data_IF_496598344465
#
_entry.id   IF_496598344465
#
_cell.length_a   1.000
_cell.length_b   1.000
_cell.length_c   1.000
_cell.angle_alpha   90.00
_cell.angle_beta   90.00
_cell.angle_gamma   90.00
#
_symmetry.space_group_name_H-M   'P 1'
#
loop_
_entity.id
_entity.type
_entity.pdbx_description
1 polymer ?
#
# COMPACT_ATOMS: atom_id res chain seq x y z
N UNK A 1 14.58 16.16 63.44
CA UNK A 1 15.19 16.15 62.20
C UNK A 1 14.85 15.88 60.86
N UNK A 2 14.27 17.02 60.00
CA UNK A 2 13.27 15.97 58.62
C UNK A 2 14.33 16.39 57.45
N UNK A 3 14.61 15.15 56.97
CA UNK A 3 14.98 14.44 55.40
C UNK A 3 14.59 14.97 54.96
N UNK A 4 15.14 16.49 53.72
CA UNK A 4 14.28 16.69 52.34
C UNK A 4 15.19 16.13 51.79
N UNK A 5 14.43 14.70 50.85
CA UNK A 5 14.62 14.43 49.39
C UNK A 5 14.23 15.64 48.39
N UNK A 6 15.84 15.60 48.38
CA UNK A 6 16.02 16.14 46.51
C UNK A 6 15.87 15.36 45.68
N UNK A 7 14.54 15.05 45.02
CA UNK A 7 14.61 14.43 43.98
C UNK A 7 15.14 15.40 42.56
N UNK A 8 16.23 14.98 41.66
CA UNK A 8 16.43 15.50 40.80
C UNK A 8 15.16 15.19 39.46
N UNK A 9 15.02 16.52 38.92
CA UNK A 9 13.51 16.54 38.18
C UNK A 9 14.41 16.63 36.91
N UNK A 10 14.95 15.36 36.24
CA UNK A 10 15.38 15.43 35.02
C UNK A 10 13.64 15.18 34.07
N UNK A 11 14.57 16.90 33.99
CA UNK A 11 13.48 17.68 32.60
C UNK A 11 14.10 16.99 31.46
N UNK A 12 13.99 15.81 30.58
CA UNK A 12 13.90 15.57 28.97
C UNK A 12 12.47 16.42 28.56
N UNK A 13 13.21 17.33 28.72
CA UNK A 13 11.87 18.20 27.29
C UNK A 13 12.68 18.31 25.88
N UNK A 14 12.82 16.74 25.62
CA UNK A 14 13.12 17.40 24.44
C UNK A 14 11.74 17.57 23.37
N UNK A 15 11.14 19.01 23.09
CA UNK A 15 10.70 19.14 22.36
C UNK A 15 10.38 17.92 21.12
N UNK A 16 9.63 17.44 21.00
CA UNK A 16 8.62 16.85 19.96
C UNK A 16 7.54 17.76 19.66
N UNK A 17 7.22 19.16 19.83
CA UNK A 17 6.85 19.89 19.32
C UNK A 17 6.66 19.64 17.44
N UNK A 18 5.77 19.01 16.66
CA UNK A 18 5.20 19.31 15.72
C UNK A 18 5.63 20.33 15.12
N UNK A 19 6.47 20.87 14.85
CA UNK A 19 6.81 22.59 13.83
C UNK A 19 6.45 21.78 12.58
N UNK A 20 4.80 22.14 12.44
CA UNK A 20 4.22 22.04 11.00
C UNK A 20 4.74 22.44 9.97
N UNK A 21 6.00 21.71 9.53
CA UNK A 21 6.93 22.67 8.89
C UNK A 21 6.30 23.17 7.25
N UNK A 22 6.45 24.11 7.10
CA UNK A 22 5.95 24.97 5.86
C UNK A 22 5.81 24.62 4.83
N UNK A 23 6.23 23.19 4.68
CA UNK A 23 5.90 21.93 3.39
C UNK A 23 4.63 21.16 3.59
N UNK A 24 4.58 20.53 5.11
CA UNK A 24 3.74 19.84 5.44
C UNK A 24 2.35 19.86 4.50
N UNK A 25 1.69 20.83 4.01
CA UNK A 25 0.49 20.63 3.60
C UNK A 25 0.33 21.07 1.66
N UNK A 26 1.74 20.76 1.37
CA UNK A 26 2.33 21.10 -0.16
C UNK A 26 1.98 20.10 -0.72
N UNK A 27 1.26 19.77 -1.58
CA UNK A 27 0.98 18.67 -2.81
C UNK A 27 1.21 18.94 -4.06
N UNK A 28 1.93 20.17 -4.50
CA UNK A 28 2.34 20.42 -5.68
C UNK A 28 4.21 20.08 -5.66
N UNK A 29 4.34 18.88 -6.30
CA UNK A 29 5.45 18.90 -6.93
C UNK A 29 6.42 19.80 -7.58
N UNK A 30 5.70 20.76 -8.46
CA UNK A 30 6.51 22.12 -8.78
C UNK A 30 6.84 23.20 -7.45
N UNK A 31 5.58 23.53 -6.46
CA UNK A 31 5.62 24.66 -5.68
C UNK A 31 7.09 23.78 -4.11
N UNK A 32 7.15 22.29 -4.35
CA UNK A 32 7.95 22.08 -3.68
C UNK A 32 9.51 21.72 -4.10
N UNK A 33 9.67 21.91 -5.14
CA UNK A 33 10.82 22.14 -6.21
C UNK A 33 11.30 23.33 -5.89
N UNK A 34 10.73 24.55 -6.17
CA UNK A 34 10.80 26.14 -5.58
C UNK A 34 11.83 26.10 -4.46
N UNK A 35 11.11 25.25 -3.16
CA UNK A 35 11.43 25.66 -1.69
C UNK A 35 12.74 24.32 -1.42
N UNK A 36 13.10 23.56 -2.24
CA UNK A 36 14.08 22.72 -2.20
C UNK A 36 15.26 22.90 -1.65
N UNK A 37 15.87 23.72 -2.10
CA UNK A 37 17.63 24.38 -1.58
C UNK A 37 17.40 25.18 -0.52
N UNK A 38 16.27 25.81 0.23
CA UNK A 38 15.87 26.79 1.23
C UNK A 38 15.66 25.47 2.97
N UNK A 39 15.53 24.55 2.45
CA UNK A 39 14.94 23.46 3.12
C UNK A 39 16.26 23.13 4.10
N UNK A 40 16.28 23.36 5.37
CA UNK A 40 17.23 23.06 6.24
C UNK A 40 17.21 21.51 5.98
N UNK A 41 19.10 20.97 6.22
CA UNK A 41 19.46 19.50 6.30
C UNK A 41 18.55 18.71 7.18
N UNK A 42 18.26 19.09 8.32
CA UNK A 42 17.91 18.44 9.32
C UNK A 42 15.98 17.96 9.39
N UNK A 43 15.52 19.10 8.26
CA UNK A 43 14.17 18.67 7.65
C UNK A 43 14.17 18.39 6.31
N UNK A 44 14.91 17.92 5.64
CA UNK A 44 15.20 17.12 4.34
C UNK A 44 14.50 15.88 4.14
N UNK A 45 14.24 15.27 4.86
CA UNK A 45 13.41 13.91 5.06
C UNK A 45 12.24 13.71 5.25
N UNK A 46 11.66 14.86 5.98
CA UNK A 46 10.35 15.17 5.97
C UNK A 46 9.82 15.96 5.02
N UNK A 47 11.11 16.68 4.24
CA UNK A 47 10.93 17.58 2.81
C UNK A 47 10.52 16.46 1.86
N UNK A 48 11.24 15.50 1.68
CA UNK A 48 11.13 13.93 0.58
C UNK A 48 9.91 13.36 0.92
N UNK A 49 9.42 12.90 2.13
CA UNK A 49 8.37 12.19 2.71
C UNK A 49 6.82 13.48 1.67
N UNK A 50 6.93 14.78 1.80
CA UNK A 50 6.28 15.72 1.55
C UNK A 50 6.15 15.06 -0.15
N UNK A 51 7.16 15.48 -0.52
CA UNK A 51 7.33 15.34 -2.19
C UNK A 51 6.57 13.93 -2.67
N UNK A 52 7.36 13.26 -2.44
CA UNK A 52 6.75 11.47 -2.16
C UNK A 52 5.09 11.89 -2.68
N UNK A 53 4.56 12.60 -1.56
CA UNK A 53 3.01 12.60 -1.21
C UNK A 53 2.52 13.35 -2.39
N UNK A 54 3.11 14.48 -2.94
CA UNK A 54 2.53 15.13 -3.75
C UNK A 54 3.05 14.36 -5.26
N UNK A 55 4.19 13.75 -5.24
CA UNK A 55 4.36 12.65 -6.43
C UNK A 55 3.03 12.23 -6.71
N UNK A 56 2.43 11.48 -5.68
CA UNK A 56 1.43 10.11 -5.80
C UNK A 56 0.18 10.91 -6.30
N UNK A 57 -0.02 11.78 -5.63
CA UNK A 57 -1.03 12.74 -5.62
C UNK A 57 -1.02 13.44 -7.01
N UNK A 58 -0.37 13.60 -7.76
CA UNK A 58 -0.43 14.29 -9.29
C UNK A 58 -0.03 13.49 -10.16
N UNK A 59 0.00 12.19 -9.64
CA UNK A 59 0.38 10.86 -10.55
C UNK A 59 -1.49 10.04 -10.61
N UNK A 60 -1.67 10.05 -9.74
CA UNK A 60 -3.17 9.57 -9.17
C UNK A 60 -4.06 10.93 -9.84
N UNK A 61 -4.30 11.61 -10.12
CA UNK A 61 -5.10 13.04 -10.66
C UNK A 61 -5.22 13.22 -12.03
N UNK A 62 -3.74 12.44 -12.32
CA UNK A 62 -3.73 12.86 -14.07
C UNK A 62 -3.64 11.43 -14.59
N UNK A 63 -3.28 10.09 -14.27
CA UNK A 63 -3.62 8.82 -14.86
C UNK A 63 -5.10 7.74 -14.16
N UNK A 64 -5.62 7.93 -13.21
CA UNK A 64 -6.75 7.60 -12.77
C UNK A 64 -7.60 7.64 -14.03
N UNK A 65 -8.39 6.73 -14.26
CA UNK A 65 -9.65 6.98 -15.19
C UNK A 65 -11.30 7.36 -14.61
N UNK A 66 -11.18 7.39 -13.29
CA UNK A 66 -12.23 8.18 -12.68
C UNK A 66 -11.55 9.53 -12.48
N UNK A 67 -12.39 10.60 -12.50
CA UNK A 67 -11.44 11.76 -12.81
C UNK A 67 -12.65 12.73 -11.41
N UNK A 68 -12.98 12.05 -10.79
CA UNK A 68 -13.84 13.10 -9.95
C UNK A 68 -13.53 12.66 -8.45
N UNK A 69 -12.10 12.27 -8.47
CA UNK A 69 -11.58 12.33 -6.46
C UNK A 69 -11.79 13.49 -6.11
N UNK A 70 -12.18 13.63 -4.87
CA UNK A 70 -11.98 14.94 -4.11
C UNK A 70 -10.05 14.82 -4.23
N UNK A 71 -9.90 15.53 -4.07
CA UNK A 71 -8.21 15.95 -2.74
C UNK A 71 -7.78 15.22 -1.97
N UNK A 72 -8.85 15.45 -1.09
CA UNK A 72 -9.10 14.86 0.44
C UNK A 72 -8.98 12.98 0.36
N UNK A 73 -9.24 12.34 -0.51
CA UNK A 73 -9.26 10.72 -0.50
C UNK A 73 -8.02 10.52 -1.07
N UNK A 74 -7.21 11.39 -2.63
CA UNK A 74 -6.35 10.90 -2.98
C UNK A 74 -5.31 11.33 -1.81
N UNK A 75 -4.83 12.12 -1.24
CA UNK A 75 -4.28 12.52 -0.39
C UNK A 75 -4.31 11.91 0.90
N UNK A 76 -5.54 11.55 1.06
CA UNK A 76 -5.30 10.73 2.28
C UNK A 76 -4.73 8.91 1.86
N UNK A 77 -5.30 8.25 0.88
CA UNK A 77 -4.91 7.14 0.18
C UNK A 77 -2.80 7.16 0.09
N UNK A 78 -2.79 8.34 -0.47
CA UNK A 78 -0.97 8.66 -0.24
C UNK A 78 -0.08 8.25 0.72
N UNK A 79 -0.74 9.21 2.03
CA UNK A 79 -0.82 8.87 3.43
C UNK A 79 -0.89 7.21 3.79
N UNK A 80 -1.87 6.57 3.33
CA UNK A 80 -1.99 5.12 3.77
C UNK A 80 -0.61 4.38 2.84
N UNK A 81 -0.33 4.67 1.90
CA UNK A 81 0.75 3.74 1.07
C UNK A 81 2.31 4.21 1.81
N UNK A 82 2.00 5.15 2.29
CA UNK A 82 3.85 5.77 3.10
C UNK A 82 3.34 5.13 4.24
N UNK A 83 2.62 5.22 4.94
CA UNK A 83 2.74 4.13 6.36
C UNK A 83 2.79 2.97 6.43
N UNK A 84 2.01 2.05 5.56
CA UNK A 84 2.78 0.79 4.95
C UNK A 84 4.17 0.50 5.13
N UNK A 85 5.17 1.15 4.65
CA UNK A 85 6.51 0.92 4.59
C UNK A 85 6.95 1.84 5.39
N UNK A 86 6.86 1.90 6.48
CA UNK A 86 7.77 2.17 7.58
C UNK A 86 8.75 1.40 8.09
N UNK A 87 9.92 1.18 7.88
CA UNK A 87 10.65 0.48 8.85
C UNK A 87 11.01 1.53 9.86
N UNK A 88 12.21 1.20 10.64
CA UNK A 88 12.95 1.75 11.47
C UNK A 88 13.64 2.37 11.32
N UNK A 89 14.14 3.72 11.46
CA UNK A 89 14.92 4.78 10.75
C UNK A 89 16.53 4.70 10.92
N UNK A 90 17.56 4.32 9.86
CA UNK A 90 18.85 4.26 10.04
C UNK A 90 19.49 5.41 9.67
N UNK A 91 19.83 6.30 11.30
CA UNK A 91 20.11 7.30 10.62
C UNK A 91 21.47 7.81 9.67
N UNK A 92 22.20 7.01 9.85
CA UNK A 92 23.51 6.87 9.00
C UNK A 92 23.33 7.12 7.22
N UNK A 93 22.46 6.04 7.16
CA UNK A 93 22.22 5.52 5.52
C UNK A 93 21.07 6.74 5.47
N UNK A 94 20.17 7.63 5.93
CA UNK A 94 19.22 8.56 5.79
C UNK A 94 19.95 9.60 5.27
N UNK A 95 21.22 9.86 5.84
CA UNK A 95 22.12 11.28 5.31
C UNK A 95 23.14 11.50 4.06
N UNK A 96 23.40 10.24 3.57
CA UNK A 96 24.01 9.95 2.23
C UNK A 96 22.84 9.74 1.22
N UNK A 97 21.19 9.32 1.76
CA UNK A 97 20.64 9.15 0.83
C UNK A 97 19.50 10.29 0.31
N UNK A 98 19.74 11.70 0.94
CA UNK A 98 19.35 12.71 1.32
C UNK A 98 20.07 13.40 -0.10
N UNK A 99 21.67 13.37 0.15
CA UNK A 99 22.76 14.09 -0.44
C UNK A 99 22.38 13.47 -1.92
N UNK A 100 22.15 12.30 -2.24
CA UNK A 100 21.80 11.96 -3.64
C UNK A 100 20.79 12.07 -4.14
N UNK A 101 19.61 12.27 -3.29
CA UNK A 101 18.05 12.89 -3.69
C UNK A 101 18.21 14.33 -4.25
N UNK A 102 19.30 15.23 -3.21
CA UNK A 102 19.72 16.71 -3.19
C UNK A 102 20.39 17.27 -4.48
N UNK A 103 21.21 16.11 -4.97
CA UNK A 103 22.00 15.66 -6.24
C UNK A 103 21.17 15.52 -7.56
N UNK A 104 20.33 14.84 -7.36
CA UNK A 104 19.22 14.87 -8.73
C UNK A 104 18.09 15.42 -8.63
N UNK A 105 17.78 16.28 -7.53
CA UNK A 105 17.41 17.46 -8.11
C UNK A 105 17.82 18.94 -8.54
N UNK A 106 19.07 19.25 -8.56
CA UNK A 106 20.16 19.81 -8.77
C UNK A 106 20.36 19.17 -10.45
N UNK A 107 20.63 18.41 -10.60
CA UNK A 107 20.53 18.23 -12.62
C UNK A 107 19.40 17.67 -13.25
N UNK A 108 17.84 18.00 -12.70
CA UNK A 108 16.39 18.33 -13.06
C UNK A 108 16.52 16.72 -13.47
N UNK A 109 16.98 15.52 -12.69
CA UNK A 109 16.79 14.13 -12.88
C UNK A 109 15.58 13.72 -11.76
N UNK A 110 15.02 14.82 -10.74
CA UNK A 110 13.89 14.44 -9.96
C UNK A 110 13.02 13.52 -10.07
N UNK A 111 12.72 13.09 -11.62
CA UNK A 111 11.51 12.17 -11.88
C UNK A 111 12.46 11.05 -12.61
N UNK A 112 13.86 10.55 -12.54
CA UNK A 112 14.51 9.74 -12.80
C UNK A 112 13.94 8.01 -12.04
N UNK A 113 14.48 7.06 -12.15
CA UNK A 113 14.12 5.82 -11.91
C UNK A 113 14.91 5.80 -10.70
N UNK A 114 16.12 6.06 -10.59
CA UNK A 114 17.18 6.25 -9.90
C UNK A 114 16.65 7.02 -8.47
N UNK A 115 16.21 8.00 -8.93
CA UNK A 115 15.84 9.01 -7.80
C UNK A 115 14.58 8.81 -7.04
N UNK A 116 13.54 8.01 -7.92
CA UNK A 116 12.53 6.89 -7.72
C UNK A 116 13.01 5.47 -6.45
N UNK A 117 13.66 5.09 -6.47
CA UNK A 117 14.68 4.21 -5.44
C UNK A 117 15.09 5.27 -4.22
N UNK A 118 15.70 6.01 -4.66
CA UNK A 118 16.17 7.23 -3.30
C UNK A 118 15.28 7.51 -2.50
N UNK A 119 14.08 8.11 -3.13
CA UNK A 119 12.58 8.54 -2.64
C UNK A 119 12.08 7.60 -1.80
N UNK A 120 11.86 6.36 -2.33
CA UNK A 120 11.51 5.26 -1.92
C UNK A 120 12.12 4.62 -0.48
N UNK A 121 13.64 4.81 -0.69
CA UNK A 121 14.66 4.49 0.72
C UNK A 121 14.31 5.24 1.72
N UNK A 122 14.54 6.32 1.33
CA UNK A 122 14.27 7.96 2.07
C UNK A 122 12.77 7.88 2.92
N UNK A 123 11.84 7.24 2.15
CA UNK A 123 10.46 6.60 3.26
C UNK A 123 10.47 5.17 3.92
N UNK A 124 11.57 4.64 4.15
CA UNK A 124 11.76 3.07 4.78
C UNK A 124 11.71 2.07 3.88
N UNK A 125 11.92 2.22 3.15
CA UNK A 125 11.59 1.16 1.86
C UNK A 125 12.83 0.53 1.53
N UNK A 126 13.04 -0.92 1.35
CA UNK A 126 14.59 -1.87 0.89
C UNK A 126 14.89 -0.88 -0.17
N UNK A 127 15.92 -1.08 -0.13
CA UNK A 127 17.10 -0.45 -1.57
C UNK A 127 16.81 -0.80 -2.89
N UNK A 128 16.07 -2.40 -2.81
CA UNK A 128 15.60 -2.95 -4.28
C UNK A 128 14.33 -2.68 -4.37
N UNK A 129 13.42 -1.78 -3.37
CA UNK A 129 12.17 -1.41 -3.87
C UNK A 129 12.16 -0.24 -4.52
N UNK A 130 10.93 -0.44 -5.16
CA UNK A 130 10.57 0.93 -6.35
C UNK A 130 9.63 2.16 -5.39
N UNK A 131 9.88 2.82 -5.68
CA UNK A 131 8.24 4.16 -5.81
C UNK A 131 7.41 3.44 -6.07
N UNK A 132 5.82 3.47 -5.64
CA UNK A 132 4.93 2.96 -6.42
C UNK A 132 4.17 4.00 -7.56
N UNK A 133 4.26 3.48 -8.78
CA UNK A 133 3.97 4.38 -9.79
C UNK A 133 2.20 3.62 -10.04
N UNK A 134 1.77 5.12 -10.56
CA UNK A 134 0.42 4.91 -10.97
C UNK A 134 0.50 4.50 -12.25
N UNK A 135 -0.61 2.88 -12.34
CA UNK A 135 -1.03 2.22 -13.38
C UNK A 135 -2.17 1.83 -13.47
N UNK A 136 -3.00 1.58 -14.96
CA UNK A 136 -4.06 1.00 -15.26
C UNK A 136 -4.46 -0.23 -14.48
N UNK A 137 -3.05 -0.75 -14.86
CA UNK A 137 -3.06 -2.66 -14.53
C UNK A 137 -2.02 -3.04 -12.93
N UNK A 138 -2.78 -4.04 -12.51
CA UNK A 138 -1.42 -4.03 -11.56
C UNK A 138 -0.45 -4.90 -11.71
N UNK A 139 0.88 -4.48 -11.25
CA UNK A 139 2.13 -4.69 -11.22
C UNK A 139 2.86 -4.44 -10.04
N UNK A 140 3.92 -4.69 -10.06
CA UNK A 140 5.07 -4.51 -9.16
C UNK A 140 4.83 -3.09 -8.50
N UNK A 141 4.77 -2.78 -6.88
CA UNK A 141 4.74 -1.32 -6.72
C UNK A 141 3.96 -0.75 -7.34
N UNK A 142 2.84 -1.16 -7.76
CA UNK A 142 1.81 -0.51 -8.48
C UNK A 142 0.48 0.10 -7.63
N UNK A 143 -0.03 1.05 -7.91
CA UNK A 143 -1.43 2.21 -7.50
C UNK A 143 -2.25 2.23 -8.46
N UNK A 144 -3.24 1.81 -8.04
CA UNK A 144 -4.41 1.43 -9.34
C UNK A 144 -5.88 1.43 -8.81
N UNK A 145 -6.66 1.68 -9.88
CA UNK A 145 -7.77 1.55 -9.25
C UNK A 145 -8.67 0.50 -9.90
N UNK A 146 -8.95 -0.58 -8.55
CA UNK A 146 -9.51 -1.86 -8.78
C UNK A 146 -11.22 -1.34 -9.18
N UNK A 147 -11.46 -1.00 -8.46
CA UNK A 147 -12.97 -0.68 -9.20
C UNK A 147 -12.94 1.07 -8.87
N UNK A 148 -12.70 1.79 -10.64
CA UNK A 148 -12.74 3.22 -10.80
C UNK A 148 -13.75 4.12 -9.83
N UNK A 149 -13.45 5.01 -9.07
CA UNK A 149 -14.54 5.83 -8.07
C UNK A 149 -14.31 5.13 -6.66
N UNK A 150 -14.49 3.88 -6.40
CA UNK A 150 -14.77 2.92 -5.66
C UNK A 150 -13.37 2.51 -4.54
N UNK A 151 -12.77 1.38 -4.74
CA UNK A 151 -11.67 0.84 -4.69
C UNK A 151 -10.41 1.17 -5.37
N UNK A 152 -9.12 1.47 -4.67
CA UNK A 152 -8.09 1.99 -4.83
C UNK A 152 -7.42 1.16 -4.41
N UNK A 153 -6.27 0.48 -4.93
CA UNK A 153 -5.01 -0.84 -4.60
C UNK A 153 -4.12 -0.08 -4.36
N UNK A 154 -2.98 -0.52 -3.88
CA UNK A 154 -1.64 -0.64 -3.50
C UNK A 154 -1.04 -2.14 -3.86
N UNK A 155 -0.15 -2.45 -4.93
CA UNK A 155 0.47 -3.38 -5.03
C UNK A 155 1.73 -3.85 -4.65
N UNK A 156 2.58 -4.65 -3.91
CA UNK A 156 3.60 -4.70 -3.60
C UNK A 156 4.13 -6.02 -3.40
N UNK A 157 5.42 -6.00 -3.88
CA UNK A 157 6.40 -7.35 -4.24
C UNK A 157 6.84 -7.51 -2.79
N UNK A 158 7.14 -9.04 -2.51
CA UNK A 158 7.98 -9.05 -1.08
C UNK A 158 9.34 -9.68 -2.01
N UNK A 159 10.25 -9.39 -1.99
CA UNK A 159 11.56 -10.20 -2.35
C UNK A 159 11.95 -12.00 -2.18
N UNK A 160 11.12 -12.14 -1.46
CA UNK A 160 11.04 -13.63 -1.11
C UNK A 160 9.98 -14.06 -1.87
N UNK A 161 9.95 -14.78 -2.72
CA UNK A 161 8.76 -16.36 -3.63
C UNK A 161 8.13 -15.24 -4.30
N UNK A 162 8.35 -14.37 -5.35
CA UNK A 162 8.05 -13.80 -6.28
C UNK A 162 6.39 -13.20 -6.28
N UNK A 163 5.91 -13.47 -4.85
CA UNK A 163 4.34 -12.81 -4.38
C UNK A 163 3.77 -11.29 -4.16
N UNK A 164 2.83 -10.98 -5.41
CA UNK A 164 2.05 -10.03 -4.90
C UNK A 164 0.78 -9.74 -3.97
N UNK A 165 1.55 -8.99 -2.85
CA UNK A 165 0.52 -8.33 -1.73
C UNK A 165 -0.35 -6.86 -1.93
N UNK A 166 -1.42 -7.30 -1.77
CA UNK A 166 -2.78 -6.41 -2.15
C UNK A 166 -3.09 -5.53 -1.23
N UNK A 167 -2.78 -4.14 -0.64
CA UNK A 167 -3.80 -3.18 0.48
C UNK A 167 -4.62 -2.86 -0.42
N UNK A 168 -6.15 -2.82 -0.35
CA UNK A 168 -7.01 -2.56 -1.16
C UNK A 168 -7.88 -1.57 -0.29
N UNK A 169 -8.14 -0.35 -0.41
CA UNK A 169 -9.22 0.34 0.46
C UNK A 169 -10.41 1.05 -0.35
N UNK A 170 -11.62 0.89 0.50
CA UNK A 170 -13.07 1.20 -0.03
C UNK A 170 -13.09 2.86 0.05
N UNK A 171 -13.51 4.08 -1.00
CA UNK A 171 -13.80 5.00 -0.52
C UNK A 171 -15.14 5.25 -0.33
N UNK A 172 -15.50 5.97 0.77
CA UNK A 172 -16.80 6.09 1.31
C UNK A 172 -16.84 7.68 1.80
N UNK A 173 -16.95 8.27 0.61
CA UNK A 173 -17.38 9.81 0.56
C UNK A 173 -15.77 10.30 0.58
N UNK A 174 -15.72 10.89 1.33
CA UNK A 174 -13.72 11.89 1.77
C UNK A 174 -13.40 10.63 2.38
N UNK A 175 -13.34 9.40 2.72
CA UNK A 175 -13.14 8.44 3.94
C UNK A 175 -12.30 7.34 2.77
N UNK A 176 -11.42 6.65 3.31
CA UNK A 176 -10.50 5.67 2.74
C UNK A 176 -10.17 4.78 3.74
N UNK A 177 -11.02 3.82 3.36
CA UNK A 177 -11.10 2.45 4.91
C UNK A 177 -10.81 1.19 4.18
N UNK A 178 -9.42 0.96 5.04
CA UNK A 178 -8.76 -0.46 4.62
C UNK A 178 -10.09 -1.48 4.65
N UNK A 179 -10.13 -2.69 3.19
CA UNK A 179 -10.72 -3.47 3.19
C UNK A 179 -10.32 -4.55 3.05
N UNK A 180 -10.66 -5.81 4.04
CA UNK A 180 -10.04 -7.18 4.12
C UNK A 180 -10.75 -7.80 2.64
N UNK A 181 -9.98 -8.08 1.35
CA UNK A 181 -10.81 -9.76 0.43
C UNK A 181 -11.00 -10.70 1.15
N UNK A 182 -10.69 -11.07 2.05
CA UNK A 182 -10.35 -12.49 2.64
C UNK A 182 -11.54 -13.31 3.70
N UNK A 183 -12.13 -13.98 3.30
CA UNK A 183 -13.42 -14.30 3.98
C UNK A 183 -11.97 -14.84 5.51
N UNK A 184 -13.07 -14.51 6.90
CA UNK A 184 -12.27 -15.27 8.27
C UNK A 184 -13.67 -15.78 9.20
N UNK A 185 -14.85 -16.04 7.77
CA UNK A 185 -15.76 -16.82 9.01
C UNK A 185 -16.58 -18.42 8.73
N UNK A 186 -16.26 -18.95 9.80
CA UNK A 186 -16.79 -20.42 10.33
C UNK A 186 -18.13 -21.42 8.55
N UNK A 187 -18.24 -19.88 8.53
CA UNK A 187 -19.62 -20.60 7.64
C UNK A 187 -19.40 -20.26 6.25
N UNK A 188 -18.47 -19.54 5.92
CA UNK A 188 -17.62 -20.12 4.80
C UNK A 188 -16.18 -21.07 4.56
N UNK A 189 -15.81 -21.00 4.96
CA UNK A 189 -14.51 -21.76 5.81
C UNK A 189 -15.49 -23.28 5.26
N UNK A 190 -16.39 -24.09 6.00
CA UNK A 190 -17.35 -24.91 6.34
C UNK A 190 -17.95 -25.26 4.93
N UNK A 191 -18.38 -24.36 4.19
CA UNK A 191 -18.90 -24.25 2.97
C UNK A 191 -17.44 -24.52 1.26
N UNK A 192 -16.51 -23.96 1.49
CA UNK A 192 -15.25 -24.13 1.00
C UNK A 192 -14.65 -25.79 1.09
N UNK A 193 -14.18 -26.12 2.13
CA UNK A 193 -14.01 -27.51 2.45
C UNK A 193 -14.08 -28.69 2.20
N UNK A 194 -15.43 -28.56 1.37
CA UNK A 194 -16.16 -29.65 1.15
C UNK A 194 -15.97 -29.68 -0.05
N UNK A 195 -14.97 -29.12 -0.86
CA UNK A 195 -15.18 -28.74 -2.08
C UNK A 195 -13.33 -28.46 -2.55
N UNK A 196 -12.56 -28.40 -1.66
CA UNK A 196 -11.56 -27.92 -1.31
C UNK A 196 -10.77 -28.98 -0.91
N UNK A 197 -9.31 -29.00 -1.42
CA UNK A 197 -8.11 -30.14 -1.20
C UNK A 197 -8.17 -29.63 0.48
N UNK A 198 -7.25 -31.08 0.97
CA UNK A 198 -6.92 -31.20 2.32
C UNK A 198 -6.16 -30.38 2.57
N UNK A 199 -6.20 -29.57 3.33
CA UNK A 199 -4.94 -28.05 4.01
C UNK A 199 -5.38 -27.24 3.34
N UNK A 200 -5.98 -27.06 2.95
CA UNK A 200 -6.00 -25.74 1.93
C UNK A 200 -6.12 -24.50 2.68
N UNK A 201 -5.73 -23.22 2.29
CA UNK A 201 -5.33 -22.02 2.75
C UNK A 201 -5.61 -20.90 1.81
N UNK A 202 -6.00 -19.52 1.75
CA UNK A 202 -5.70 -18.39 1.75
C UNK A 202 -4.25 -18.07 2.05
N UNK A 203 -3.38 -17.33 1.22
CA UNK A 203 -2.07 -16.66 1.46
C UNK A 203 -2.25 -15.13 0.72
N UNK A 204 -1.79 -14.36 1.87
CA UNK A 204 -1.80 -12.87 1.02
C UNK A 204 -1.01 -12.32 -0.44
N UNK A 205 -0.16 -13.15 -0.29
CA UNK A 205 0.76 -12.99 -1.47
C UNK A 205 -0.35 -13.58 -3.18
N UNK A 206 -1.02 -14.21 -2.97
CA UNK A 206 -1.93 -15.10 -4.37
C UNK A 206 -1.77 -13.40 -5.67
N UNK A 207 -2.33 -12.75 -4.75
CA UNK A 207 -2.96 -11.02 -4.79
C UNK A 207 -4.31 -11.99 -5.03
N UNK A 208 -5.60 -10.83 -5.66
CA UNK A 208 -6.36 -11.33 -5.70
C UNK A 208 -7.18 -10.28 -6.89
N UNK A 209 -8.37 -10.73 -7.72
CA UNK A 209 -8.94 -9.57 -8.71
C UNK A 209 -10.72 -9.38 -7.74
N UNK A 210 -10.72 -8.08 -7.94
CA UNK A 210 -12.29 -7.75 -7.33
C UNK A 210 -13.20 -6.85 -8.87
N UNK A 211 -13.92 -7.63 -8.93
CA UNK A 211 -14.79 -7.37 -9.95
C UNK A 211 -16.33 -6.71 -9.24
N UNK A 212 -17.25 -5.52 -9.64
CA UNK A 212 -18.53 -5.53 -9.23
C UNK A 212 -19.60 -6.28 -10.39
N UNK A 213 -20.36 -6.70 -10.12
CA UNK A 213 -21.50 -7.68 -11.18
C UNK A 213 -22.38 -6.28 -10.78
N UNK A 214 -23.21 -6.95 -11.92
CA UNK A 214 -24.68 -5.93 -12.47
C UNK A 214 -25.46 -5.71 -11.11
N UNK A 215 -25.53 -6.29 -9.71
CA UNK A 215 -26.68 -6.22 -8.79
C UNK A 215 -25.68 -5.32 -7.61
N UNK A 216 -24.54 -5.22 -8.11
CA UNK A 216 -23.69 -4.13 -6.97
C UNK A 216 -22.88 -5.32 -5.98
N UNK A 217 -22.60 -6.15 -6.18
CA UNK A 217 -22.32 -7.03 -5.51
C UNK A 217 -20.50 -7.04 -6.02
N UNK A 218 -19.88 -7.07 -4.86
CA UNK A 218 -18.22 -7.47 -5.07
C UNK A 218 -17.95 -9.00 -5.38
N UNK A 219 -17.36 -9.06 -6.62
CA UNK A 219 -17.36 -10.41 -6.85
C UNK A 219 -15.59 -10.56 -6.85
N UNK A 220 -14.71 -11.44 -6.18
CA UNK A 220 -13.84 -11.49 -5.72
C UNK A 220 -13.50 -12.87 -6.15
N UNK A 221 -11.63 -13.04 -6.97
CA UNK A 221 -11.28 -14.13 -7.43
C UNK A 221 -9.04 -14.12 -7.07
N UNK A 222 -8.90 -15.21 -6.41
CA UNK A 222 -7.88 -15.76 -6.01
C UNK A 222 -7.64 -17.01 -5.75
N UNK A 223 -6.36 -17.25 -5.76
CA UNK A 223 -5.40 -18.59 -5.37
C UNK A 223 -6.12 -19.04 -4.35
N UNK A 224 -6.20 -20.21 -4.33
CA UNK A 224 -6.15 -21.05 -3.03
C UNK A 224 -4.85 -21.80 -2.99
N UNK A 225 -4.11 -21.89 -1.80
CA UNK A 225 -2.90 -22.89 -1.56
C UNK A 225 -3.28 -24.59 -0.56
N UNK A 226 -2.88 -25.46 -1.36
CA UNK A 226 -2.94 -26.58 -0.58
C UNK A 226 -1.72 -27.27 0.27
N UNK A 227 -1.66 -28.05 1.35
CA UNK A 227 -0.88 -28.77 1.90
C UNK A 227 0.49 -28.93 1.19
N UNK A 228 0.55 -29.55 -0.02
CA UNK A 228 0.86 -30.39 -1.23
C UNK A 228 1.94 -29.06 -2.23
N UNK A 229 1.44 -27.55 -2.19
CA UNK A 229 1.74 -26.71 -3.05
C UNK A 229 3.08 -25.77 -2.33
N UNK A 230 4.09 -25.43 -3.13
CA UNK A 230 5.32 -24.91 -2.83
C UNK A 230 4.78 -23.91 -2.60
N UNK A 231 5.48 -22.78 -2.19
CA UNK A 231 5.09 -21.70 -1.69
C UNK A 231 4.84 -20.63 -2.65
N UNK A 232 5.53 -20.37 -4.10
CA UNK A 232 5.00 -20.06 -5.19
C UNK A 232 3.96 -20.55 -6.25
N UNK A 233 3.68 -21.80 -6.15
CA UNK A 233 2.79 -22.43 -7.09
C UNK A 233 1.04 -23.02 -6.49
N UNK A 234 -0.21 -21.98 -6.49
CA UNK A 234 -0.92 -22.61 -5.58
C UNK A 234 -1.65 -23.45 -6.50
N UNK A 235 -2.54 -24.19 -6.72
CA UNK A 235 -2.68 -25.44 -7.51
C UNK A 235 -4.41 -24.93 -7.88
N UNK A 236 -5.34 -24.33 -6.92
CA UNK A 236 -6.60 -24.08 -7.03
C UNK A 236 -6.96 -22.51 -6.76
N UNK A 237 -8.06 -22.43 -7.28
CA UNK A 237 -8.68 -20.95 -7.57
C UNK A 237 -9.77 -20.97 -7.15
N UNK A 238 -10.58 -19.86 -6.17
CA UNK A 238 -11.26 -19.77 -5.87
C UNK A 238 -12.15 -18.00 -6.41
N UNK A 239 -13.58 -18.37 -6.28
CA UNK A 239 -14.61 -16.93 -6.33
C UNK A 239 -15.79 -16.89 -5.51
N UNK A 240 -15.92 -16.06 -4.78
CA UNK A 240 -16.88 -15.29 -4.20
C UNK A 240 -16.64 -14.52 -4.45
N UNK A 241 -17.91 -14.05 -3.35
CA UNK A 241 -18.99 -12.49 -3.44
C UNK A 241 -19.08 -11.95 -2.09
N UNK A 242 -19.08 -10.15 -2.27
CA UNK A 242 -19.35 -9.92 -1.21
C UNK A 242 -20.48 -8.74 -0.96
N UNK A 243 -20.78 -7.97 -0.28
CA UNK A 243 -21.33 -6.65 -0.55
C UNK A 243 -20.43 -5.44 0.64
N UNK A 244 -19.94 -6.24 1.15
CA UNK A 244 -19.46 -5.54 2.33
C UNK A 244 -17.68 -6.03 3.12
N UNK A 245 -17.32 -6.75 2.79
CA UNK A 245 -16.35 -6.95 3.05
C UNK A 245 -15.92 -7.77 4.01
N UNK A 246 -16.98 -7.73 4.54
CA UNK A 246 -17.61 -8.52 6.14
C UNK A 246 -18.12 -10.72 6.10
N UNK A 247 -18.83 -10.06 4.99
CA UNK A 247 -19.53 -11.59 4.81
C UNK A 247 -19.55 -12.00 3.55
N UNK A 248 -18.81 -13.05 3.23
CA UNK A 248 -18.72 -13.75 2.14
C UNK A 248 -19.38 -14.84 1.58
N UNK A 249 -19.74 -15.19 0.45
CA UNK A 249 -20.60 -16.31 -0.43
C UNK A 249 -19.68 -17.21 -1.12
N UNK A 250 -19.07 -17.96 -0.98
CA UNK A 250 -19.01 -19.08 -2.18
C UNK A 250 -19.74 -19.10 -2.89
N UNK A 251 -18.86 -19.12 -4.13
CA UNK A 251 -19.46 -19.00 -5.79
C UNK A 251 -19.09 -20.49 -6.49
N UNK A 252 -17.95 -20.52 -6.71
CA UNK A 252 -17.08 -21.72 -7.52
C UNK A 252 -15.61 -21.88 -6.94
N UNK A 253 -15.16 -23.10 -7.41
CA UNK A 253 -13.25 -23.43 -7.15
C UNK A 253 -13.44 -24.12 -8.09
N UNK A 254 -12.25 -23.89 -8.66
CA UNK A 254 -11.24 -25.25 -9.34
C UNK A 254 -10.39 -25.59 -9.13
N UNK A 255 -9.62 -26.47 -9.73
CA UNK A 255 -8.37 -26.75 -9.53
C UNK A 255 -7.57 -26.31 -10.67
N UNK A 256 -6.48 -25.85 -10.51
CA UNK A 256 -5.56 -25.91 -11.64
C UNK A 256 -4.64 -26.63 -12.22
N UNK A 257 -5.22 -27.37 -12.98
CA UNK A 257 -4.84 -28.54 -13.52
C UNK A 257 -4.72 -27.91 -15.00
N UNK A 258 -4.24 -28.85 -16.08
CA UNK A 258 -3.90 -28.34 -17.46
C UNK A 258 -4.97 -27.96 -17.94
N UNK A 259 -6.53 -27.98 -17.79
CA UNK A 259 -7.72 -28.19 -18.11
C UNK A 259 -8.36 -27.30 -16.54
N UNK A 260 -8.68 -26.27 -16.30
CA UNK A 260 -9.08 -25.38 -15.28
C UNK A 260 -10.90 -25.82 -15.09
N UNK A 261 -11.31 -26.75 -14.54
CA UNK A 261 -13.03 -26.55 -13.96
C UNK A 261 -13.25 -26.36 -12.79
N UNK A 262 -14.09 -25.22 -13.23
CA UNK A 262 -14.78 -24.91 -11.92
C UNK A 262 -16.05 -25.41 -11.47
N UNK A 263 -16.29 -25.50 -10.45
CA UNK A 263 -17.54 -26.39 -9.44
C UNK A 263 -17.99 -25.45 -9.26
N UNK A 264 -19.21 -25.43 -8.65
CA UNK A 264 -20.73 -24.77 -8.12
C UNK A 264 -20.67 -24.69 -6.89
N UNK A 265 -20.44 -24.28 -5.86
CA UNK A 265 -20.67 -24.33 -4.56
C UNK A 265 -21.95 -24.23 -3.91
N UNK A 266 -22.34 -25.29 -3.43
CA UNK A 266 -23.92 -25.27 -3.24
C UNK A 266 -24.11 -25.09 -1.21
#
# INVERSE_FOLDING_TARGET
MKKILLVPAVLFSTFFLAQKSEFSNNYSTTSLKEIQKKIPQNEKHEFYKQYFRALITEEMTSKFSYKNYSDVVLRKFADTIIAINRMEENSKESSEIIKNIDRNFSIDSANAIDNYHLLAANIGLYPDQMFPIVSSEPDEFTIFETIPGEILTYSQQSGVFTGLYFSSYKINGSNVDPINPYPNDNKFINKVSKYAKSGWRFQPRAGYGIEKNKLGEYIISTSLYTAEDSNAAPSMSIEYKTTDFKRFIPLRIAKNDDDVKWTVIK
#
